data_IF_001403398558
#
_entry.id   IF_001403398558
#
_cell.length_a   1.000
_cell.length_b   1.000
_cell.length_c   1.000
_cell.angle_alpha   90.00
_cell.angle_beta   90.00
_cell.angle_gamma   90.00
#
_symmetry.space_group_name_H-M   'P 1'
#
loop_
_entity.id
_entity.type
_entity.pdbx_description
1 polymer ?
#
# COMPACT_ATOMS: atom_id res chain seq x y z
N UNK A 1 -15.74 32.73 -3.47
CA UNK A 1 -14.92 31.21 -3.16
C UNK A 1 -16.00 30.05 -2.64
N UNK A 2 -16.99 29.71 -3.27
CA UNK A 2 -17.64 29.07 -1.85
C UNK A 2 -17.61 27.28 -2.19
N UNK A 3 -16.85 26.03 -1.30
CA UNK A 3 -16.51 24.72 -1.33
C UNK A 3 -17.74 24.26 -1.01
N UNK A 4 -18.40 23.52 -2.15
CA UNK A 4 -18.76 22.39 -1.80
C UNK A 4 -18.76 21.14 -0.96
N UNK A 5 -19.57 20.85 0.37
CA UNK A 5 -18.82 19.49 0.44
C UNK A 5 -19.86 18.36 -0.27
N UNK A 6 -19.62 17.77 -0.30
CA UNK A 6 -20.13 16.27 -0.87
C UNK A 6 -20.64 15.69 0.69
N UNK A 7 -21.75 15.34 0.73
CA UNK A 7 -22.59 14.89 1.91
C UNK A 7 -22.62 13.22 1.59
N UNK A 8 -21.08 12.67 2.29
CA UNK A 8 -21.43 10.93 2.05
C UNK A 8 -22.56 10.59 2.59
N UNK A 9 -23.37 9.54 1.84
CA UNK A 9 -24.94 9.02 2.33
C UNK A 9 -24.18 7.55 3.09
N UNK A 10 -24.41 7.78 4.14
CA UNK A 10 -24.02 6.55 4.99
C UNK A 10 -25.25 5.09 4.84
N UNK A 11 -25.27 4.39 4.01
CA UNK A 11 -26.32 3.43 3.59
C UNK A 11 -26.27 2.40 4.97
N UNK A 12 -26.81 2.83 5.77
CA UNK A 12 -27.51 2.10 7.18
C UNK A 12 -27.53 0.46 6.34
N UNK A 13 -27.45 -0.94 6.24
CA UNK A 13 -27.92 -1.87 6.13
C UNK A 13 -28.67 -2.41 7.17
N UNK A 14 -30.07 -2.36 7.10
CA UNK A 14 -30.67 -3.17 8.11
C UNK A 14 -30.97 -4.29 7.21
N UNK A 15 -30.25 -5.74 8.62
CA UNK A 15 -30.76 -6.90 8.42
C UNK A 15 -31.80 -7.52 9.22
N UNK A 16 -33.02 -7.49 8.10
CA UNK A 16 -34.04 -8.40 8.64
C UNK A 16 -33.84 -9.81 8.69
N UNK A 17 -33.52 -10.18 9.78
CA UNK A 17 -33.97 -11.89 10.12
C UNK A 17 -35.29 -11.87 10.02
N UNK A 18 -35.78 -12.49 8.67
CA UNK A 18 -36.85 -13.31 8.62
C UNK A 18 -36.61 -14.38 9.20
N UNK A 19 -37.64 -14.72 9.77
CA UNK A 19 -37.90 -16.43 10.68
C UNK A 19 -38.10 -16.97 9.35
N UNK A 20 -37.33 -17.93 9.07
CA UNK A 20 -37.44 -19.03 8.26
C UNK A 20 -38.74 -20.07 8.76
N UNK A 21 -40.32 -19.40 9.18
CA UNK A 21 -41.52 -20.18 8.64
C UNK A 21 -41.51 -20.81 7.89
N UNK A 22 -41.21 -22.29 7.50
CA UNK A 22 -41.78 -23.43 6.48
C UNK A 22 -42.51 -22.80 5.53
N UNK A 23 -42.11 -22.18 4.07
CA UNK A 23 -43.23 -22.02 3.19
C UNK A 23 -42.67 -22.93 2.05
N UNK A 24 -42.79 -24.31 2.79
CA UNK A 24 -42.85 -25.60 2.21
C UNK A 24 -43.74 -26.96 2.68
N UNK A 25 -44.96 -26.42 3.48
CA UNK A 25 -45.67 -27.15 3.68
C UNK A 25 -46.89 -27.14 3.12
N UNK A 26 -46.69 -27.76 1.94
CA UNK A 26 -48.00 -28.09 0.94
C UNK A 26 -47.31 -27.80 -0.70
N UNK A 27 -46.29 -27.35 -0.61
CA UNK A 27 -45.82 -27.57 -2.17
C UNK A 27 -45.19 -29.06 -3.33
N UNK A 28 -45.70 -29.75 -4.20
CA UNK A 28 -45.50 -30.58 -4.61
C UNK A 28 -44.37 -30.46 -5.54
N UNK A 29 -42.80 -30.96 -4.99
CA UNK A 29 -41.80 -31.05 -5.46
C UNK A 29 -41.91 -31.66 -6.94
N UNK A 30 -41.16 -30.90 -8.08
CA UNK A 30 -40.89 -31.72 -9.25
C UNK A 30 -40.07 -32.80 -8.97
N UNK A 31 -40.16 -34.18 -9.20
CA UNK A 31 -39.28 -35.28 -9.11
C UNK A 31 -38.34 -35.56 -9.39
N UNK A 32 -37.38 -35.13 -8.85
CA UNK A 32 -35.58 -34.92 -8.98
C UNK A 32 -35.12 -36.17 -9.75
N UNK A 33 -35.32 -36.43 -11.20
CA UNK A 33 -34.46 -37.24 -12.02
C UNK A 33 -33.31 -37.08 -12.49
N UNK A 34 -32.14 -37.92 -12.50
CA UNK A 34 -30.98 -38.10 -13.18
C UNK A 34 -30.92 -37.22 -13.72
N UNK A 35 -31.61 -36.66 -15.03
CA UNK A 35 -31.65 -35.86 -16.09
C UNK A 35 -31.81 -34.70 -15.78
N UNK A 36 -31.72 -34.37 -14.75
CA UNK A 36 -31.63 -32.73 -13.63
C UNK A 36 -30.28 -31.99 -14.58
N UNK A 37 -30.50 -30.60 -14.61
CA UNK A 37 -29.56 -30.26 -14.98
C UNK A 37 -27.77 -30.36 -14.27
N UNK A 38 -28.44 -30.69 -13.58
CA UNK A 38 -27.21 -31.07 -12.15
C UNK A 38 -26.19 -32.06 -12.70
N UNK A 39 -27.47 -33.26 -12.83
CA UNK A 39 -26.79 -34.53 -13.19
C UNK A 39 -26.00 -34.33 -14.58
N UNK A 40 -26.56 -34.08 -15.15
CA UNK A 40 -26.02 -34.01 -16.86
C UNK A 40 -24.60 -33.15 -17.00
N UNK A 41 -24.51 -32.09 -15.88
CA UNK A 41 -23.21 -31.34 -15.99
C UNK A 41 -22.43 -31.92 -15.34
N UNK A 42 -23.00 -32.76 -14.31
CA UNK A 42 -22.04 -33.64 -13.29
C UNK A 42 -21.15 -34.32 -14.22
N UNK A 43 -21.96 -34.95 -14.95
CA UNK A 43 -21.56 -36.64 -15.48
C UNK A 43 -20.60 -35.74 -16.97
N UNK A 44 -20.84 -34.49 -17.83
CA UNK A 44 -20.48 -34.26 -18.87
C UNK A 44 -18.86 -33.47 -17.58
N UNK A 45 -18.76 -33.03 -16.74
CA UNK A 45 -17.65 -32.79 -16.09
C UNK A 45 -16.98 -34.40 -15.78
N UNK A 46 -17.20 -35.19 -15.35
CA UNK A 46 -16.51 -36.81 -15.39
C UNK A 46 -16.22 -37.11 -16.86
N UNK A 47 -16.78 -36.78 -17.69
CA UNK A 47 -16.87 -37.42 -18.65
C UNK A 47 -15.49 -36.45 -19.45
N UNK A 48 -15.30 -34.97 -19.17
CA UNK A 48 -14.50 -33.82 -19.58
C UNK A 48 -12.79 -34.40 -18.95
N UNK A 49 -12.92 -34.75 -17.48
CA UNK A 49 -11.85 -35.03 -16.68
C UNK A 49 -11.38 -36.44 -17.17
N UNK A 50 -12.09 -37.60 -17.47
CA UNK A 50 -11.37 -38.74 -17.99
C UNK A 50 -10.81 -38.35 -19.20
N UNK A 51 -11.51 -38.33 -20.25
CA UNK A 51 -11.11 -37.59 -21.30
C UNK A 51 -9.07 -37.02 -21.28
N UNK A 52 -9.48 -35.86 -20.29
CA UNK A 52 -8.28 -35.08 -20.54
C UNK A 52 -7.45 -35.92 -19.74
N UNK A 53 -7.68 -37.07 -18.42
CA UNK A 53 -6.85 -37.97 -18.57
C UNK A 53 -6.21 -38.53 -19.35
N UNK A 54 -6.61 -39.12 -19.81
CA UNK A 54 -6.31 -40.09 -21.31
C UNK A 54 -5.67 -39.35 -21.82
N UNK A 55 -6.08 -38.09 -22.80
CA UNK A 55 -4.60 -37.59 -23.23
C UNK A 55 -3.57 -37.09 -22.84
N UNK A 56 -3.64 -36.67 -21.16
CA UNK A 56 -2.73 -36.54 -20.96
C UNK A 56 -1.99 -37.42 -20.39
N UNK A 57 -2.58 -38.87 -20.37
CA UNK A 57 -1.44 -40.09 -20.48
C UNK A 57 -0.65 -40.46 -21.97
N UNK A 58 -1.81 -40.23 -23.07
CA UNK A 58 -1.46 -40.39 -24.40
C UNK A 58 -0.07 -39.55 -24.86
N UNK A 59 -0.10 -38.21 -24.08
CA UNK A 59 0.59 -37.31 -24.75
C UNK A 59 1.89 -37.31 -24.10
N UNK A 60 1.89 -37.68 -22.81
CA UNK A 60 3.26 -38.16 -21.36
C UNK A 60 3.80 -39.07 -22.03
N UNK A 61 3.38 -40.33 -22.34
CA UNK A 61 3.76 -41.84 -23.29
C UNK A 61 4.89 -41.34 -24.74
N UNK A 62 4.16 -40.67 -25.52
CA UNK A 62 4.84 -40.09 -26.21
C UNK A 62 6.58 -39.45 -26.36
N UNK A 63 7.11 -39.58 -25.02
CA UNK A 63 8.50 -38.77 -25.31
C UNK A 63 8.60 -37.19 -25.15
N UNK A 64 7.53 -36.80 -25.63
CA UNK A 64 7.82 -35.12 -25.52
C UNK A 64 7.90 -34.72 -23.80
N UNK A 65 8.68 -34.47 -23.24
CA UNK A 65 9.13 -33.61 -21.72
C UNK A 65 8.01 -32.62 -20.99
N UNK A 66 7.33 -32.01 -22.09
CA UNK A 66 6.15 -31.25 -21.77
C UNK A 66 4.67 -31.17 -22.77
N UNK A 67 3.95 -31.27 -21.74
CA UNK A 67 2.07 -31.42 -22.47
C UNK A 67 1.87 -29.96 -23.29
N UNK A 68 1.20 -29.70 -24.62
CA UNK A 68 1.15 -29.38 -25.54
C UNK A 68 0.24 -27.84 -24.85
N UNK A 69 -0.36 -28.29 -23.62
CA UNK A 69 -0.87 -27.03 -22.73
C UNK A 69 -0.14 -26.34 -22.44
N UNK A 70 1.15 -27.01 -21.63
CA UNK A 70 2.39 -25.96 -20.69
C UNK A 70 3.15 -25.55 -22.36
N UNK A 71 3.19 -26.42 -23.26
CA UNK A 71 4.42 -25.60 -24.29
C UNK A 71 3.12 -24.37 -24.76
N UNK A 72 1.88 -24.51 -24.75
CA UNK A 72 1.24 -23.25 -25.64
C UNK A 72 0.76 -22.21 -24.05
N UNK A 73 1.31 -22.38 -23.07
CA UNK A 73 1.06 -21.27 -22.30
C UNK A 73 2.84 -20.78 -22.43
N UNK A 74 3.64 -21.21 -22.35
CA UNK A 74 5.19 -20.99 -22.49
C UNK A 74 5.40 -19.90 -23.21
N UNK A 75 4.87 -20.48 -24.66
CA UNK A 75 4.96 -19.41 -25.86
C UNK A 75 4.51 -18.23 -25.21
N UNK A 76 3.44 -18.14 -24.84
CA UNK A 76 2.37 -17.00 -24.10
C UNK A 76 3.02 -16.09 -22.89
N UNK A 77 4.19 -16.60 -22.04
CA UNK A 77 4.51 -16.41 -20.97
C UNK A 77 6.30 -15.75 -21.54
N UNK A 78 6.54 -14.34 -21.26
CA UNK A 78 7.97 -14.15 -21.24
C UNK A 78 8.60 -15.29 -20.62
N UNK A 79 10.15 -15.28 -21.48
CA UNK A 79 11.25 -16.23 -21.05
C UNK A 79 11.77 -16.15 -19.71
N UNK A 80 12.33 -17.10 -19.57
CA UNK A 80 13.33 -16.86 -18.11
C UNK A 80 14.16 -15.74 -18.09
N UNK A 81 15.21 -15.87 -19.36
CA UNK A 81 16.37 -14.83 -19.31
C UNK A 81 15.56 -13.82 -18.77
N UNK A 82 14.44 -13.42 -19.82
CA UNK A 82 14.25 -11.80 -19.98
C UNK A 82 13.69 -11.53 -18.04
N UNK A 83 12.80 -12.69 -17.90
CA UNK A 83 12.46 -12.10 -16.12
C UNK A 83 13.83 -12.63 -15.59
N UNK A 84 15.10 -12.58 -15.92
CA UNK A 84 16.45 -13.11 -14.84
C UNK A 84 17.13 -11.45 -14.91
N UNK A 85 16.73 -10.85 -16.63
CA UNK A 85 17.01 -9.49 -16.34
C UNK A 85 16.51 -8.11 -15.82
N UNK A 86 15.03 -8.71 -15.27
CA UNK A 86 14.31 -7.56 -15.03
C UNK A 86 14.71 -7.78 -13.53
N UNK A 87 14.85 -8.96 -13.25
CA UNK A 87 15.16 -9.53 -11.64
C UNK A 87 16.50 -8.59 -11.05
N UNK A 88 17.38 -8.68 -12.09
CA UNK A 88 18.38 -8.22 -11.61
C UNK A 88 18.23 -6.66 -12.00
N UNK A 89 18.06 -6.01 -12.43
CA UNK A 89 17.59 -4.68 -13.28
C UNK A 89 16.92 -4.49 -11.53
N UNK A 90 15.83 -4.99 -11.23
CA UNK A 90 14.72 -4.38 -10.08
C UNK A 90 16.07 -4.69 -8.81
N UNK A 91 16.39 -5.60 -8.70
CA UNK A 91 17.79 -5.59 -7.29
C UNK A 91 18.45 -4.34 -7.74
N UNK A 92 19.38 -3.78 -9.02
CA UNK A 92 19.98 -2.69 -9.02
C UNK A 92 19.15 -1.38 -8.60
N UNK A 93 18.16 -1.44 -9.29
CA UNK A 93 17.58 -0.17 -8.28
C UNK A 93 17.18 -0.34 -7.14
N UNK A 94 16.68 -1.33 -6.42
CA UNK A 94 16.85 -1.56 -5.15
C UNK A 94 18.13 -1.39 -4.39
N UNK A 95 19.36 -1.51 -4.65
CA UNK A 95 20.27 -0.70 -4.25
C UNK A 95 20.77 0.35 -4.51
N UNK A 96 20.37 1.00 -5.31
CA UNK A 96 20.54 2.15 -5.86
C UNK A 96 19.58 2.85 -4.78
N UNK A 97 18.12 2.91 -4.46
CA UNK A 97 17.81 3.11 -3.42
C UNK A 97 17.74 3.38 -1.98
N UNK A 98 18.82 2.04 -1.57
CA UNK A 98 19.22 1.84 -0.33
C UNK A 98 20.20 2.76 -0.07
N UNK A 99 21.00 3.17 -1.20
CA UNK A 99 22.38 3.84 -0.82
C UNK A 99 21.77 5.10 -1.14
N UNK A 100 21.25 6.15 -1.69
CA UNK A 100 20.48 6.98 -1.64
C UNK A 100 19.24 7.06 -0.16
N UNK A 101 18.77 6.06 0.69
CA UNK A 101 18.13 6.26 1.86
C UNK A 101 19.09 6.41 2.85
N UNK A 102 20.13 5.84 2.92
CA UNK A 102 21.80 5.65 3.73
C UNK A 102 22.22 7.30 3.90
N UNK A 103 22.38 8.05 2.84
CA UNK A 103 23.15 9.52 2.40
C UNK A 103 21.79 10.59 3.40
N UNK A 104 20.29 9.73 2.85
CA UNK A 104 19.77 10.89 3.35
C UNK A 104 19.34 10.25 4.91
N UNK A 105 19.85 9.70 5.29
CA UNK A 105 19.21 9.32 6.93
C UNK A 105 20.53 10.28 7.56
N UNK A 106 22.08 9.86 6.84
CA UNK A 106 23.12 10.63 7.65
C UNK A 106 22.78 12.20 7.31
N UNK A 107 22.19 13.06 6.12
CA UNK A 107 22.27 14.19 6.43
C UNK A 107 21.38 14.66 7.84
N UNK A 108 22.24 15.54 8.26
CA UNK A 108 21.50 15.99 9.98
C UNK A 108 21.22 17.21 9.23
N UNK A 109 19.82 17.79 9.37
CA UNK A 109 19.34 18.80 9.44
C UNK A 109 20.03 19.64 10.03
N UNK A 110 20.45 20.82 9.48
CA UNK A 110 21.05 22.54 10.10
C UNK A 110 20.28 22.41 11.50
N UNK A 111 21.24 22.82 12.30
CA UNK A 111 20.58 22.92 13.58
C UNK A 111 19.88 24.08 13.65
N UNK A 112 18.43 24.58 14.09
CA UNK A 112 17.74 25.63 13.98
C UNK A 112 18.25 26.39 14.97
N UNK A 113 18.97 27.16 15.82
CA UNK A 113 18.92 28.02 16.40
C UNK A 113 18.03 28.72 17.41
N UNK A 114 16.82 28.43 18.26
CA UNK A 114 15.99 29.42 18.06
C UNK A 114 16.24 30.09 20.00
N UNK A 115 16.52 31.09 20.19
CA UNK A 115 16.40 31.97 21.34
C UNK A 115 15.25 31.71 22.26
N UNK A 116 15.53 31.01 23.11
CA UNK A 116 14.84 30.63 24.20
C UNK A 116 13.80 31.92 24.85
N UNK A 117 14.83 33.20 24.80
CA UNK A 117 14.65 34.40 25.40
C UNK A 117 14.97 35.88 24.62
N UNK A 118 13.89 35.74 23.53
CA UNK A 118 14.25 37.31 22.43
C UNK A 118 14.78 38.29 23.52
N UNK A 119 14.00 38.32 24.54
CA UNK A 119 14.15 39.42 25.99
C UNK A 119 14.54 40.17 26.33
N UNK A 120 15.98 39.03 26.39
CA UNK A 120 17.30 38.83 27.47
C UNK A 120 18.34 40.01 26.65
N UNK A 121 17.85 40.33 25.29
CA UNK A 121 18.65 41.81 24.92
C UNK A 121 18.52 43.16 25.43
N UNK A 122 17.05 43.04 25.60
CA UNK A 122 16.20 44.15 26.27
C UNK A 122 16.25 44.11 28.05
N UNK A 123 16.85 43.57 28.45
CA UNK A 123 17.40 43.01 30.19
C UNK A 123 18.58 42.95 30.49
N UNK A 124 19.31 43.69 29.44
CA UNK A 124 20.25 44.08 29.60
C UNK A 124 21.47 44.62 31.11
N UNK A 125 19.68 45.31 31.58
CA UNK A 125 20.21 46.44 32.37
C UNK A 125 19.03 45.82 33.53
N UNK A 126 18.95 45.69 34.80
CA UNK A 126 18.14 45.55 36.03
C UNK A 126 17.11 46.98 35.70
N UNK A 127 17.50 47.68 35.36
CA UNK A 127 16.21 49.33 35.21
C UNK A 127 16.15 49.37 33.83
N UNK A 128 16.11 48.41 32.70
CA UNK A 128 15.42 48.49 31.42
C UNK A 128 16.59 49.85 30.73
N UNK A 129 17.77 50.07 31.19
CA UNK A 129 18.51 51.23 30.70
C UNK A 129 19.05 51.29 29.29
N UNK A 130 18.94 51.74 28.34
CA UNK A 130 19.68 51.97 26.83
C UNK A 130 20.58 52.34 27.21
N UNK A 131 21.61 51.47 26.46
CA UNK A 131 23.15 51.52 26.14
C UNK A 131 23.10 52.94 25.79
N UNK A 132 24.23 53.55 27.01
CA UNK A 132 24.74 55.35 26.37
C UNK A 132 24.06 56.37 26.80
N UNK A 133 23.01 56.30 27.45
CA UNK A 133 22.04 56.66 28.27
C UNK A 133 23.04 57.38 29.14
N UNK A 134 23.94 56.86 29.82
CA UNK A 134 24.72 56.85 31.30
C UNK A 134 26.49 56.60 30.98
N UNK A 135 26.92 57.55 31.50
CA UNK A 135 28.50 57.64 31.11
C UNK A 135 28.81 58.03 32.72
N UNK A 136 29.74 56.77 32.88
CA UNK A 136 30.32 56.90 34.44
C UNK A 136 30.89 57.96 35.01
N UNK A 137 31.00 59.60 35.43
CA UNK A 137 31.43 60.25 35.35
C UNK A 137 31.84 60.87 36.57
N UNK A 138 32.38 59.35 37.74
CA UNK A 138 32.83 59.02 39.02
C UNK A 138 33.92 59.73 39.13
N UNK A 139 34.85 59.34 38.45
CA UNK A 139 36.05 59.42 38.17
C UNK A 139 37.07 61.17 37.48
N UNK A 140 35.93 61.94 36.66
CA UNK A 140 36.45 63.09 36.54
C UNK A 140 36.56 64.38 37.37
N UNK A 141 38.12 64.60 36.94
CA UNK A 141 38.48 66.01 37.63
C UNK A 141 38.31 66.88 37.00
N UNK A 142 37.43 67.69 37.47
CA UNK A 142 37.05 69.31 36.60
C UNK A 142 38.37 70.39 36.82
N UNK A 143 39.01 70.62 35.71
CA UNK A 143 39.80 71.32 36.16
C UNK A 143 38.67 72.97 36.10
N UNK A 144 39.41 73.89 37.17
CA UNK A 144 38.69 75.43 37.45
C UNK A 144 39.69 76.46 37.05
N UNK A 145 39.27 77.18 36.14
CA UNK A 145 40.35 78.53 36.05
C UNK A 145 40.10 79.80 36.98
#
# INVERSE_FOLDING_TARGET
>A
MAFRFASIARRSFTRNYSSATSKQAGKAFPEENFDSKIWRNTALAVIAGVAWYRIDQHITELGEEKHPFTKWIEYHMSTSAEKDQQTTEALEQASRLAEYKLISQDAQRAPIYRMRYPESFERASPRGLITGQQADLSNITVRRD
#
